data_IF_711658594510
#
_entry.id   IF_711658594510
#
_cell.length_a   1.000
_cell.length_b   1.000
_cell.length_c   1.000
_cell.angle_alpha   90.00
_cell.angle_beta   90.00
_cell.angle_gamma   90.00
#
_symmetry.space_group_name_H-M   'P 1'
#
loop_
_entity.id
_entity.type
_entity.pdbx_description
1 polymer ?
#
# COMPACT_ATOMS: atom_id res chain seq x y z
N UNK A 1 -27.58 18.43 36.26
CA UNK A 1 -26.07 16.84 35.66
C UNK A 1 -27.22 16.45 34.16
N UNK A 2 -26.77 17.21 32.87
CA UNK A 2 -26.95 17.16 31.87
C UNK A 2 -26.16 15.95 31.63
N UNK A 3 -26.74 14.90 30.91
CA UNK A 3 -26.24 13.50 30.28
C UNK A 3 -26.94 14.05 28.75
N UNK A 4 -25.82 14.57 28.00
CA UNK A 4 -25.68 14.55 26.67
C UNK A 4 -25.76 13.38 25.91
N UNK A 5 -26.91 13.42 25.16
CA UNK A 5 -27.47 12.40 24.14
C UNK A 5 -26.38 12.34 23.09
N UNK A 6 -25.69 11.19 23.03
CA UNK A 6 -24.82 11.23 21.94
C UNK A 6 -25.56 10.88 20.53
N UNK A 7 -26.35 11.83 19.50
CA UNK A 7 -26.82 11.48 18.20
C UNK A 7 -26.16 10.50 17.52
N UNK A 8 -26.32 9.35 17.18
CA UNK A 8 -25.95 8.47 15.86
C UNK A 8 -26.58 8.59 14.53
N UNK A 9 -26.56 9.29 13.44
CA UNK A 9 -26.63 9.38 12.42
C UNK A 9 -26.32 8.31 11.58
N UNK A 10 -25.33 7.75 11.80
CA UNK A 10 -24.50 6.70 11.09
C UNK A 10 -25.33 4.98 11.26
N UNK A 11 -25.75 5.07 12.02
CA UNK A 11 -26.42 3.48 11.82
C UNK A 11 -27.54 2.63 10.99
N UNK A 12 -28.31 3.97 10.13
CA UNK A 12 -29.49 3.68 9.25
C UNK A 12 -29.03 2.66 8.43
N UNK A 13 -27.98 2.64 7.68
CA UNK A 13 -27.60 1.15 6.61
C UNK A 13 -28.20 0.49 6.79
N UNK A 14 -27.37 -0.29 8.20
CA UNK A 14 -26.86 -1.23 9.02
C UNK A 14 -28.33 -1.82 9.67
N UNK A 15 -29.40 -1.30 9.73
CA UNK A 15 -30.65 -1.72 9.89
C UNK A 15 -31.23 -2.85 8.88
N UNK A 16 -31.00 -2.64 7.91
CA UNK A 16 -31.61 -3.37 6.78
C UNK A 16 -30.77 -4.71 6.42
N UNK A 17 -29.91 -4.71 6.88
CA UNK A 17 -28.91 -5.78 6.99
C UNK A 17 -29.29 -7.05 8.25
N UNK A 18 -29.75 -6.60 9.20
CA UNK A 18 -29.87 -7.10 10.51
C UNK A 18 -30.21 -8.94 9.80
N UNK A 19 -31.48 -9.43 9.50
CA UNK A 19 -31.69 -10.38 8.94
C UNK A 19 -30.47 -10.97 8.12
N UNK A 20 -29.86 -11.02 7.62
CA UNK A 20 -28.85 -11.48 7.16
C UNK A 20 -27.38 -11.73 8.04
N UNK A 21 -27.32 -10.68 8.92
CA UNK A 21 -26.08 -10.78 10.11
C UNK A 21 -26.57 -11.66 10.61
N UNK A 22 -27.77 -12.07 11.17
CA UNK A 22 -28.46 -13.06 11.97
C UNK A 22 -28.10 -14.64 11.34
N UNK A 23 -28.78 -14.47 9.98
CA UNK A 23 -28.32 -15.70 9.50
C UNK A 23 -27.39 -16.14 9.09
N UNK A 24 -26.24 -15.19 9.07
CA UNK A 24 -24.83 -15.51 9.12
C UNK A 24 -24.15 -16.42 10.28
N UNK A 25 -24.85 -15.94 11.41
CA UNK A 25 -24.90 -16.16 12.98
C UNK A 25 -25.34 -17.77 12.77
N UNK A 26 -26.30 -17.51 12.90
CA UNK A 26 -26.88 -18.87 12.65
C UNK A 26 -26.31 -20.04 11.75
N UNK A 27 -25.71 -19.75 10.86
CA UNK A 27 -25.33 -20.79 10.23
C UNK A 27 -23.73 -20.94 10.48
N UNK A 28 -23.15 -20.19 11.47
CA UNK A 28 -21.63 -20.25 11.84
C UNK A 28 -21.59 -21.56 11.82
N UNK A 29 -22.18 -22.50 13.25
CA UNK A 29 -22.40 -23.43 13.75
C UNK A 29 -21.35 -24.43 12.59
N UNK A 30 -22.27 -24.76 11.53
CA UNK A 30 -22.03 -25.54 10.29
C UNK A 30 -21.38 -25.22 9.35
N UNK A 31 -20.08 -24.12 9.71
CA UNK A 31 -19.65 -24.14 8.69
C UNK A 31 -19.79 -23.35 7.09
N UNK A 32 -21.24 -23.25 6.88
CA UNK A 32 -21.85 -23.22 5.72
C UNK A 32 -21.33 -21.88 5.16
N UNK A 33 -21.46 -20.60 5.98
CA UNK A 33 -20.19 -19.84 5.57
C UNK A 33 -19.58 -19.18 6.48
N UNK A 34 -18.08 -19.07 6.32
CA UNK A 34 -17.26 -18.34 6.56
C UNK A 34 -16.98 -16.92 6.49
N UNK A 35 -16.54 -16.25 7.42
CA UNK A 35 -16.07 -14.96 7.47
C UNK A 35 -14.56 -15.39 7.48
N UNK A 36 -13.61 -16.21 7.09
CA UNK A 36 -12.72 -16.44 7.09
C UNK A 36 -12.06 -16.17 5.80
N UNK A 37 -11.33 -15.01 5.67
CA UNK A 37 -10.33 -14.60 4.17
C UNK A 37 -9.04 -13.94 4.80
N UNK A 38 -7.99 -14.32 4.18
CA UNK A 38 -6.65 -13.86 3.97
C UNK A 38 -6.62 -12.39 4.64
N UNK A 39 -7.57 -11.59 4.08
CA UNK A 39 -7.71 -10.45 4.32
C UNK A 39 -8.86 -9.67 5.23
N UNK A 40 -9.85 -10.49 5.90
CA UNK A 40 -10.34 -9.89 7.00
C UNK A 40 -10.06 -8.98 8.07
N UNK A 41 -9.25 -8.83 8.25
CA UNK A 41 -8.59 -7.58 8.95
C UNK A 41 -7.59 -7.10 8.31
N UNK A 42 -7.59 -6.48 7.38
CA UNK A 42 -6.49 -5.45 6.72
C UNK A 42 -5.53 -4.91 7.84
N UNK A 43 -3.92 -4.71 7.93
CA UNK A 43 -3.68 -3.90 8.49
C UNK A 43 -3.30 -2.58 8.47
N UNK A 44 -3.27 -1.77 9.78
CA UNK A 44 -3.76 -0.59 9.68
C UNK A 44 -5.10 0.11 9.51
N UNK A 45 -6.04 -0.86 10.02
CA UNK A 45 -7.77 -0.75 10.03
C UNK A 45 -8.07 -1.26 11.95
N UNK A 46 -7.58 -0.93 12.50
CA UNK A 46 -7.84 -0.83 13.66
C UNK A 46 -9.43 -0.76 14.36
N UNK A 47 -10.17 -1.90 15.08
CA UNK A 47 -11.32 -1.73 15.11
C UNK A 47 -11.57 -0.64 16.38
N UNK A 48 -11.30 0.60 16.69
CA UNK A 48 -11.33 1.41 17.65
C UNK A 48 -11.34 0.93 19.30
N UNK A 49 -11.04 -0.03 19.60
CA UNK A 49 -10.38 -0.10 20.50
C UNK A 49 -9.21 0.62 21.69
N UNK A 50 -9.21 0.33 22.48
CA UNK A 50 -7.89 0.76 23.18
C UNK A 50 -6.42 0.27 22.38
N UNK A 51 -5.48 1.19 21.95
CA UNK A 51 -4.00 0.32 21.05
C UNK A 51 -4.56 0.15 19.24
N UNK A 52 -5.53 0.81 19.32
CA UNK A 52 -5.60 0.30 17.48
C UNK A 52 -5.12 1.18 16.49
N UNK A 53 -4.10 1.04 16.31
CA UNK A 53 -3.20 1.94 15.22
C UNK A 53 -3.99 1.90 13.86
N UNK A 54 -4.29 2.84 13.26
CA UNK A 54 -5.08 3.00 12.02
C UNK A 54 -3.57 3.70 11.41
N UNK A 55 -2.47 3.15 11.19
CA UNK A 55 -1.44 3.15 10.30
C UNK A 55 -0.92 1.58 9.84
N UNK A 56 -0.32 1.56 8.28
CA UNK A 56 0.47 1.10 8.05
C UNK A 56 1.85 0.86 7.97
N UNK A 57 2.66 -0.19 8.46
CA UNK A 57 3.35 -0.36 9.04
C UNK A 57 4.30 -0.36 7.50
N UNK A 58 5.45 0.56 7.22
CA UNK A 58 6.24 0.84 5.77
C UNK A 58 7.53 0.57 6.09
N UNK A 59 8.38 -0.22 5.04
CA UNK A 59 9.84 0.11 5.29
C UNK A 59 10.34 0.76 4.35
N UNK A 60 10.62 1.69 4.59
CA UNK A 60 11.98 2.65 4.05
C UNK A 60 13.86 2.27 3.78
N UNK A 61 14.03 2.01 2.45
CA UNK A 61 15.08 1.30 2.27
C UNK A 61 16.03 2.56 2.13
N UNK A 62 17.08 2.30 2.48
CA UNK A 62 18.08 3.59 2.27
C UNK A 62 19.80 3.75 1.89
N UNK A 63 20.18 4.47 1.32
CA UNK A 63 21.65 4.26 0.89
C UNK A 63 22.32 5.41 1.40
N UNK A 64 23.79 4.80 1.66
CA UNK A 64 24.61 6.01 1.87
C UNK A 64 26.01 5.68 1.60
N UNK A 65 26.83 6.82 1.36
CA UNK A 65 28.10 6.29 1.13
C UNK A 65 29.09 6.62 2.47
N UNK A 66 28.40 7.12 3.55
CA UNK A 66 29.50 7.64 5.07
C UNK A 66 28.63 6.89 5.64
N UNK A 67 27.81 6.14 6.26
CA UNK A 67 27.15 5.60 6.65
C UNK A 67 26.45 6.93 7.93
N UNK A 68 26.68 8.50 7.19
CA UNK A 68 25.80 9.05 8.71
C UNK A 68 24.49 9.82 7.89
N UNK A 69 24.60 10.14 6.31
CA UNK A 69 23.75 10.58 5.37
C UNK A 69 23.65 9.48 4.46
N UNK A 70 21.46 9.50 4.70
CA UNK A 70 20.94 8.74 3.88
C UNK A 70 20.02 9.03 3.40
N UNK A 71 20.12 8.28 1.97
CA UNK A 71 19.20 8.47 1.12
C UNK A 71 17.95 7.41 0.41
N UNK A 72 16.51 8.06 0.38
CA UNK A 72 15.95 6.67 0.68
C UNK A 72 15.39 6.06 -0.78
N UNK A 73 15.34 5.08 -1.33
CA UNK A 73 14.69 4.33 -2.56
C UNK A 73 13.29 4.22 -2.22
N UNK A 74 13.14 5.00 -3.75
CA UNK A 74 11.13 5.00 -3.87
C UNK A 74 10.62 3.54 -4.54
N UNK A 75 9.45 2.90 -3.36
CA UNK A 75 8.78 1.86 -4.72
C UNK A 75 7.94 2.09 -5.15
N UNK A 76 7.30 1.58 -6.45
CA UNK A 76 6.51 1.89 -7.85
C UNK A 76 5.19 2.52 -7.14
N UNK A 77 4.72 1.41 -6.35
CA UNK A 77 3.50 1.34 -5.62
C UNK A 77 2.66 1.39 -4.55
N UNK A 78 3.56 1.40 -3.16
CA UNK A 78 4.09 1.91 -2.13
C UNK A 78 4.18 3.23 -1.33
N UNK A 79 3.05 3.94 -0.39
CA UNK A 79 3.63 4.95 0.35
C UNK A 79 4.74 5.24 -0.13
N UNK A 80 5.36 6.69 -0.13
CA UNK A 80 6.71 7.00 -0.27
C UNK A 80 6.96 8.36 0.38
N UNK A 81 6.80 9.46 -0.21
CA UNK A 81 6.73 10.80 -0.26
C UNK A 81 5.23 11.46 -0.12
N UNK A 82 5.37 12.19 1.02
CA UNK A 82 3.88 12.22 1.73
C UNK A 82 3.18 13.17 1.19
N UNK A 83 3.33 13.95 -0.11
CA UNK A 83 2.41 14.32 -1.25
C UNK A 83 2.51 13.67 -1.95
N UNK A 84 2.92 12.70 -2.46
CA UNK A 84 2.52 11.20 -3.45
C UNK A 84 1.02 10.64 -2.99
N UNK A 85 0.22 10.69 -4.14
CA UNK A 85 -1.35 10.49 -4.54
C UNK A 85 -0.86 9.18 -4.22
N UNK A 86 -2.07 8.34 -4.16
CA UNK A 86 -1.96 6.33 -3.69
C UNK A 86 -1.86 6.55 -5.55
N UNK A 87 -1.37 5.23 -6.08
CA UNK A 87 -1.50 5.12 -7.13
C UNK A 87 -2.50 3.81 -7.75
N UNK A 88 -3.41 3.99 -8.58
CA UNK A 88 -4.09 3.03 -9.00
C UNK A 88 -3.34 1.98 -9.83
N UNK A 89 -3.32 0.71 -9.20
CA UNK A 89 -2.79 -0.80 -9.21
C UNK A 89 -3.28 -1.53 -10.14
N UNK A 90 -4.44 -1.96 -10.06
CA UNK A 90 -5.68 -3.01 -10.60
C UNK A 90 -5.24 -2.87 -12.56
N UNK A 91 -5.24 -3.77 -12.85
CA UNK A 91 -5.16 -4.82 -12.66
C UNK A 91 -4.11 -5.37 -12.27
N UNK A 92 -2.89 -4.91 -11.91
CA UNK A 92 -1.54 -5.50 -12.15
C UNK A 92 -0.97 -5.56 -10.57
N UNK A 93 -0.53 -6.70 -10.29
CA UNK A 93 -0.38 -7.23 -9.18
C UNK A 93 1.57 -7.19 -8.94
N UNK A 94 2.12 -5.81 -8.33
CA UNK A 94 2.98 -5.69 -8.05
C UNK A 94 3.84 -6.45 -6.66
N UNK A 95 4.77 -7.29 -7.78
CA UNK A 95 5.35 -8.77 -6.58
C UNK A 95 5.72 -8.09 -5.50
N UNK A 96 6.85 -7.19 -5.99
CA UNK A 96 7.77 -6.37 -5.32
C UNK A 96 7.14 -5.38 -4.02
N UNK A 97 6.41 -4.90 -4.26
CA UNK A 97 6.00 -3.76 -3.67
C UNK A 97 5.13 -4.95 -2.53
N UNK A 98 4.41 -5.51 -3.04
CA UNK A 98 3.54 -6.88 -2.32
C UNK A 98 4.34 -7.64 -1.10
N UNK A 99 5.33 -7.93 -1.25
CA UNK A 99 6.10 -8.90 -0.57
C UNK A 99 7.01 -7.99 0.71
N UNK A 100 7.11 -6.57 0.10
CA UNK A 100 7.07 -5.94 1.17
C UNK A 100 6.71 -5.34 2.03
N UNK A 101 5.12 -5.35 1.57
CA UNK A 101 4.10 -5.10 3.01
C UNK A 101 3.86 -6.31 3.74
N UNK A 102 4.06 -7.42 3.27
CA UNK A 102 4.22 -8.65 4.37
C UNK A 102 5.77 -8.36 4.97
N UNK A 103 6.65 -7.99 4.48
CA UNK A 103 7.84 -7.98 5.09
C UNK A 103 7.56 -6.56 6.47
N UNK A 104 6.95 -5.85 5.76
CA UNK A 104 7.12 -4.86 7.39
C UNK A 104 6.00 -4.95 8.35
N UNK A 105 5.53 -6.39 8.11
CA UNK A 105 4.12 -6.97 9.16
C UNK A 105 5.38 -7.90 10.18
N UNK A 106 7.12 -8.52 10.23
CA UNK A 106 7.51 -9.19 10.60
C UNK A 106 9.06 -8.25 10.69
N UNK A 107 10.05 -9.25 10.84
CA UNK A 107 11.48 -8.58 10.74
C UNK A 107 11.92 -9.22 9.93
N UNK A 108 12.80 -8.73 9.80
CA UNK A 108 13.74 -8.80 8.16
C UNK A 108 14.58 -10.25 8.13
N UNK A 109 15.22 -10.83 9.73
CA UNK A 109 15.35 -12.27 10.26
C UNK A 109 14.13 -13.36 9.22
N UNK A 110 12.84 -13.05 8.97
CA UNK A 110 11.85 -13.73 9.42
C UNK A 110 11.41 -13.56 7.52
N UNK A 111 12.45 -12.72 6.41
CA UNK A 111 12.44 -12.37 5.31
C UNK A 111 13.68 -12.44 4.59
N UNK A 112 14.52 -13.58 4.48
CA UNK A 112 16.00 -13.68 4.02
C UNK A 112 15.93 -13.15 2.60
N UNK A 113 14.92 -13.46 1.99
CA UNK A 113 14.58 -12.38 0.49
C UNK A 113 15.34 -10.60 0.35
N UNK A 114 14.85 -9.97 1.33
CA UNK A 114 14.64 -8.72 1.71
C UNK A 114 16.28 -8.45 2.14
N UNK A 115 16.97 -9.28 2.72
CA UNK A 115 18.76 -9.40 3.07
C UNK A 115 18.75 -9.26 1.39
N UNK A 116 18.62 -10.36 0.75
CA UNK A 116 19.03 -10.32 -1.00
C UNK A 116 18.94 -9.44 -1.20
N UNK A 117 17.37 -8.76 -1.40
CA UNK A 117 17.42 -7.28 -2.07
C UNK A 117 18.51 -6.12 -1.85
N UNK A 118 19.02 -6.19 -0.23
CA UNK A 118 19.66 -5.01 0.19
C UNK A 118 21.19 -5.36 -0.39
N UNK A 119 21.57 -6.81 -0.59
CA UNK A 119 22.91 -7.09 -1.01
C UNK A 119 22.89 -7.00 -2.53
N UNK A 120 21.55 -7.39 -3.42
CA UNK A 120 21.74 -6.71 -4.82
C UNK A 120 21.92 -5.03 -4.93
N UNK A 121 21.16 -4.30 -4.16
CA UNK A 121 21.39 -2.95 -4.11
C UNK A 121 22.86 -2.69 -3.72
N UNK A 122 23.20 -3.00 -2.98
CA UNK A 122 25.13 -2.25 -2.41
C UNK A 122 25.93 -3.31 -3.63
N UNK A 123 25.20 -4.00 -4.55
CA UNK A 123 26.07 -4.46 -6.25
C UNK A 123 25.66 -3.55 -6.97
N UNK A 124 24.58 -2.94 -6.91
CA UNK A 124 24.02 -2.08 -8.05
C UNK A 124 23.56 -2.66 -8.69
N UNK A 125 23.00 -3.51 -8.91
CA UNK A 125 22.46 -4.64 -9.76
C UNK A 125 21.62 -3.85 -10.66
N UNK A 126 21.62 -3.87 -12.11
CA UNK A 126 20.55 -3.12 -12.85
C UNK A 126 19.29 -3.41 -12.80
N UNK A 127 18.91 -4.96 -13.00
CA UNK A 127 17.45 -5.34 -12.57
C UNK A 127 16.91 -5.22 -11.61
N UNK A 128 17.58 -5.41 -10.50
CA UNK A 128 16.87 -4.88 -9.07
C UNK A 128 16.52 -3.42 -9.00
N UNK A 129 17.32 -2.55 -9.39
CA UNK A 129 17.03 -1.24 -9.29
C UNK A 129 16.52 -0.75 -10.25
N UNK A 130 15.95 -1.64 -11.15
CA UNK A 130 14.61 -1.42 -12.13
C UNK A 130 13.84 -1.41 -11.82
N UNK A 131 13.68 -2.20 -10.26
CA UNK A 131 11.98 -2.72 -9.69
C UNK A 131 11.75 -1.05 -8.93
N UNK A 132 12.71 -0.85 -8.50
CA UNK A 132 12.33 0.89 -8.06
C UNK A 132 11.63 2.22 -8.86
N UNK A 133 11.05 2.71 -8.29
CA UNK A 133 10.73 4.38 -9.17
C UNK A 133 12.20 4.95 -8.91
N UNK A 134 11.90 5.35 -7.80
CA UNK A 134 13.37 6.69 -7.54
C UNK A 134 14.84 5.88 -7.27
N UNK A 135 15.86 6.17 -7.78
CA UNK A 135 17.03 5.78 -7.23
C UNK A 135 17.93 7.39 -6.39
N UNK A 136 18.39 7.41 -5.71
CA UNK A 136 19.06 8.44 -5.16
C UNK A 136 20.11 9.19 -6.12
N UNK A 137 20.10 10.35 -6.75
CA UNK A 137 20.93 10.91 -7.95
C UNK A 137 22.53 10.07 -7.57
N UNK A 138 23.04 10.46 -6.15
CA UNK A 138 24.30 9.98 -6.46
C UNK A 138 24.16 8.22 -6.53
N UNK A 139 23.60 7.49 -6.49
CA UNK A 139 23.61 5.94 -6.76
C UNK A 139 22.94 5.59 -8.10
N UNK A 140 23.24 6.31 -9.01
CA UNK A 140 22.27 6.15 -10.20
C UNK A 140 23.44 5.49 -11.26
N UNK A 141 24.80 5.60 -11.17
CA UNK A 141 25.89 5.64 -11.89
C UNK A 141 27.09 4.44 -10.88
N UNK A 142 26.76 4.33 -9.68
CA UNK A 142 27.88 4.18 -8.63
C UNK A 142 26.58 3.66 -7.14
N UNK A 143 26.73 2.24 -7.07
CA UNK A 143 26.16 1.29 -6.08
C UNK A 143 26.64 2.40 -4.56
N UNK A 144 25.33 2.67 -3.63
CA UNK A 144 26.03 2.87 -2.24
C UNK A 144 26.88 1.97 -1.34
N UNK A 145 27.62 2.39 -0.49
CA UNK A 145 28.54 1.63 0.25
C UNK A 145 27.84 1.07 1.32
N UNK A 146 26.61 1.64 1.98
CA UNK A 146 25.62 1.03 2.78
C UNK A 146 24.39 1.32 2.36
N UNK A 147 23.69 0.23 2.87
CA UNK A 147 22.52 0.13 2.73
C UNK A 147 21.32 0.25 4.26
N UNK A 148 20.87 0.33 4.62
CA UNK A 148 19.76 0.14 5.80
C UNK A 148 18.34 -0.04 5.60
N UNK A 149 17.42 -0.07 6.61
CA UNK A 149 15.77 0.26 6.35
C UNK A 149 15.58 1.17 7.82
N UNK A 150 14.62 1.51 7.12
CA UNK A 150 13.23 2.29 8.76
C UNK A 150 12.38 1.77 8.32
N UNK A 151 11.93 1.21 9.31
CA UNK A 151 10.43 1.02 9.56
C UNK A 151 10.05 2.44 10.20
N UNK A 152 8.43 2.79 9.33
CA UNK A 152 7.14 3.90 9.19
C UNK A 152 5.86 3.31 9.49
N UNK A 153 5.44 4.32 10.23
CA UNK A 153 3.79 3.85 10.11
C UNK A 153 3.28 5.48 9.75
N UNK A 154 2.48 4.82 8.35
CA UNK A 154 2.18 5.52 7.47
C UNK A 154 0.27 5.62 7.63
N UNK A 155 0.26 6.94 7.86
CA UNK A 155 -2.02 7.27 7.90
C UNK A 155 -2.08 8.13 6.66
N UNK A 156 -3.03 7.61 5.82
CA UNK A 156 -4.03 8.40 5.11
C UNK A 156 -4.12 9.53 5.43
N UNK A 157 -4.24 10.84 4.88
CA UNK A 157 -4.50 11.82 5.50
C UNK A 157 -5.94 12.13 4.98
N UNK A 158 -7.09 12.20 6.13
CA UNK A 158 -8.47 12.33 5.98
C UNK A 158 -8.88 13.82 6.54
N UNK A 159 -9.91 14.27 5.63
CA UNK A 159 -10.61 15.40 6.20
C UNK A 159 -11.20 15.23 7.72
N UNK A 160 -11.07 16.30 7.92
CA UNK A 160 -11.19 16.50 9.77
C UNK A 160 -12.93 16.12 10.35
N UNK A 161 -13.12 15.31 9.78
CA UNK A 161 -14.91 14.51 10.09
C UNK A 161 -14.38 12.97 9.81
N UNK A 162 -13.22 12.52 9.83
CA UNK A 162 -12.98 10.70 9.52
C UNK A 162 -12.32 10.62 10.93
N UNK A 163 -12.25 9.49 10.82
CA UNK A 163 -11.95 8.73 12.45
C UNK A 163 -10.27 9.57 12.78
N UNK A 164 -10.26 8.95 14.55
CA UNK A 164 -9.11 9.42 14.82
C UNK A 164 -7.56 9.18 13.61
N UNK A 165 -6.61 10.35 13.70
CA UNK A 165 -5.97 10.44 12.86
C UNK A 165 -4.68 9.71 14.01
N UNK A 166 -3.51 9.00 13.46
CA UNK A 166 -2.03 8.88 13.81
C UNK A 166 -1.89 9.92 14.39
N UNK A 167 -1.37 9.56 15.77
CA UNK A 167 -0.70 10.57 16.19
C UNK A 167 0.95 10.88 16.20
N UNK A 168 1.69 11.45 15.71
CA UNK A 168 3.45 11.68 15.87
C UNK A 168 3.64 11.60 16.67
N UNK A 169 3.83 10.35 17.45
CA UNK A 169 4.30 10.47 19.48
C UNK A 169 3.66 9.23 20.11
N UNK A 170 2.41 8.89 19.76
CA UNK A 170 1.84 7.32 20.27
C UNK A 170 1.27 7.46 21.05
N UNK A 171 0.54 8.57 21.57
CA UNK A 171 -0.49 9.52 22.22
C UNK A 171 -1.69 9.57 21.57
N UNK A 172 -2.76 8.28 22.15
CA UNK A 172 -4.07 8.45 22.11
C UNK A 172 -5.06 9.86 21.94
N UNK A 173 -4.04 10.68 21.92
CA UNK A 173 -5.22 12.20 22.35
C UNK A 173 -5.89 12.45 20.93
N UNK A 174 -7.20 13.45 21.34
CA UNK A 174 -7.82 14.28 20.08
C UNK A 174 -6.56 14.83 19.29
N UNK A 175 -6.64 14.89 18.32
CA UNK A 175 -5.90 15.66 17.20
C UNK A 175 -5.95 17.31 17.54
N UNK A 176 -5.15 18.25 17.60
CA UNK A 176 -5.21 19.63 17.61
C UNK A 176 -4.93 19.52 15.99
N UNK A 177 -5.33 20.17 15.07
CA UNK A 177 -5.38 19.60 13.66
C UNK A 177 -4.17 20.21 12.89
N UNK A 178 -3.20 19.27 12.66
CA UNK A 178 -2.24 19.33 11.37
C UNK A 178 -3.08 19.98 10.47
N UNK A 179 -2.88 21.55 10.34
CA UNK A 179 -3.89 21.97 9.12
C UNK A 179 -2.71 22.16 7.86
N UNK A 180 -2.12 21.08 7.74
CA UNK A 180 -1.46 21.12 5.86
C UNK A 180 -2.51 19.83 5.10
N UNK A 181 -3.41 20.50 4.49
CA UNK A 181 -4.68 19.72 3.60
C UNK A 181 -3.72 18.80 2.51
N UNK A 182 -2.31 19.55 2.15
CA UNK A 182 -1.66 19.25 1.06
C UNK A 182 -1.14 17.81 0.81
N UNK A 183 -0.80 17.08 2.27
CA UNK A 183 0.03 15.96 1.61
C UNK A 183 -1.21 15.13 1.88
N UNK A 184 -1.05 13.85 1.55
CA UNK A 184 -1.89 12.69 1.31
C UNK A 184 -1.38 11.91 2.04
N UNK A 185 0.02 11.43 2.54
CA UNK A 185 0.01 10.88 4.00
C UNK A 185 0.61 11.52 5.17
N UNK A 186 0.13 11.32 6.29
CA UNK A 186 1.16 11.20 7.26
C UNK A 186 2.41 10.31 7.85
N UNK A 187 3.29 10.27 8.07
CA UNK A 187 4.35 9.14 8.88
C UNK A 187 4.83 9.51 10.18
N UNK A 188 5.06 8.49 10.89
CA UNK A 188 5.70 8.48 12.11
C UNK A 188 7.12 7.63 12.39
N UNK A 189 8.41 7.92 12.81
CA UNK A 189 9.27 6.82 12.81
C UNK A 189 8.34 5.74 14.01
N UNK A 190 8.93 4.23 13.04
CA UNK A 190 8.63 2.80 14.42
C UNK A 190 9.89 2.46 14.58
N UNK A 191 10.73 2.67 14.36
CA UNK A 191 11.97 2.56 14.69
C UNK A 191 12.98 2.07 13.30
N UNK A 192 14.31 1.58 13.54
CA UNK A 192 15.46 0.50 12.54
C UNK A 192 14.54 -0.92 12.35
N UNK A 193 14.56 -1.11 11.00
CA UNK A 193 14.33 -2.36 10.19
C UNK A 193 15.25 -3.33 9.77
N UNK A 194 16.26 -2.64 9.71
CA UNK A 194 17.42 -3.36 8.99
C UNK A 194 18.55 -2.40 9.26
N UNK A 195 19.70 -3.14 9.90
CA UNK A 195 21.29 -2.40 10.32
C UNK A 195 21.81 -2.05 9.55
N UNK A 196 22.57 -0.83 8.89
CA UNK A 196 23.38 -0.51 7.97
C UNK A 196 24.47 -1.82 7.60
N UNK A 197 24.29 -2.36 6.34
CA UNK A 197 25.01 -3.05 6.04
C UNK A 197 25.77 -2.77 5.08
N UNK A 198 27.10 -3.68 4.69
CA UNK A 198 28.30 -3.14 3.93
C UNK A 198 28.23 -4.36 3.39
N UNK A 199 29.09 -3.76 1.77
CA UNK A 199 29.16 -5.11 0.63
C UNK A 199 30.44 -6.07 1.16
N UNK A 200 31.31 -5.57 1.57
CA UNK A 200 32.45 -6.29 2.37
C UNK A 200 31.94 -6.50 3.99
N UNK A 201 31.30 -6.80 4.72
CA UNK A 201 30.38 -7.59 5.54
C UNK A 201 30.62 -9.16 5.57
N UNK A 202 31.47 -9.58 6.42
CA UNK A 202 31.75 -11.21 6.67
C UNK A 202 30.54 -11.76 6.93
N UNK A 203 29.60 -11.23 8.15
CA UNK A 203 28.18 -11.83 8.31
C UNK A 203 27.23 -11.78 6.90
N UNK A 204 27.11 -11.06 6.41
CA UNK A 204 26.57 -10.75 5.30
C UNK A 204 27.24 -11.77 3.97
N UNK A 205 28.31 -11.74 3.54
CA UNK A 205 28.67 -12.88 3.16
C UNK A 205 28.59 -14.24 3.49
N UNK A 206 28.58 -14.88 4.74
CA UNK A 206 27.88 -16.14 5.20
C UNK A 206 26.89 -16.26 5.16
N UNK A 207 25.93 -15.19 5.37
CA UNK A 207 24.51 -15.23 5.31
C UNK A 207 24.18 -15.83 3.37
N UNK A 208 24.26 -15.26 2.83
CA UNK A 208 24.37 -15.21 1.00
C UNK A 208 24.72 -16.07 1.17
N UNK A 209 26.11 -17.09 1.29
CA UNK A 209 26.53 -18.41 0.87
C UNK A 209 26.08 -19.43 1.79
N UNK A 210 25.27 -18.93 2.70
CA UNK A 210 24.74 -20.36 3.45
C UNK A 210 23.33 -20.79 2.78
N UNK A 211 22.84 -19.97 2.12
CA UNK A 211 21.75 -19.63 0.88
C UNK A 211 22.00 -20.13 -0.32
N UNK A 212 22.89 -20.09 -0.81
CA UNK A 212 23.48 -20.75 -2.17
C UNK A 212 23.30 -19.41 -3.24
N UNK A 213 22.99 -17.84 -2.32
CA UNK A 213 22.79 -16.83 -3.16
C UNK A 213 24.49 -15.90 -3.29
N UNK A 214 25.33 -16.94 -3.52
CA UNK A 214 27.24 -16.50 -3.53
C UNK A 214 26.62 -15.49 -4.39
N UNK A 215 28.34 -14.19 -4.46
CA UNK A 215 28.39 -13.23 -5.46
C UNK A 215 28.16 -13.68 -6.95
N UNK A 216 27.86 -14.67 -7.29
CA UNK A 216 27.34 -14.77 -8.91
C UNK A 216 26.56 -13.99 -9.19
N UNK A 217 26.89 -13.29 -10.54
CA UNK A 217 25.79 -12.27 -11.24
C UNK A 217 24.75 -13.88 -11.96
N UNK A 218 23.51 -13.42 -11.43
CA UNK A 218 23.10 -14.99 -11.54
C UNK A 218 22.53 -15.15 -13.20
N UNK A 219 23.42 -16.36 -14.05
CA UNK A 219 23.52 -15.98 -15.13
C UNK A 219 22.20 -16.72 -16.19
N UNK A 220 21.08 -16.94 -15.50
CA UNK A 220 19.87 -17.04 -16.23
C UNK A 220 18.95 -15.58 -16.04
N UNK A 221 19.81 -14.22 -15.26
CA UNK A 221 18.69 -13.21 -16.48
C UNK A 221 18.71 -13.13 -17.46
N UNK A 222 17.92 -13.67 -18.14
CA UNK A 222 18.33 -13.38 -19.54
C UNK A 222 17.97 -12.44 -19.79
N UNK A 223 18.45 -11.17 -20.75
CA UNK A 223 17.43 -9.90 -21.04
C UNK A 223 16.25 -10.30 -21.61
N UNK A 224 15.66 -9.03 -21.55
CA UNK A 224 14.07 -9.14 -21.43
C UNK A 224 13.73 -10.09 -22.90
N UNK A 225 12.85 -10.58 -23.54
CA UNK A 225 12.76 -10.90 -24.27
C UNK A 225 11.56 -10.27 -25.49
N UNK A 226 11.48 -9.90 -26.74
CA UNK A 226 10.57 -8.97 -27.09
C UNK A 226 9.46 -8.63 -26.59
N UNK A 227 8.45 -9.80 -26.10
CA UNK A 227 7.39 -9.97 -25.75
C UNK A 227 7.59 -9.12 -24.98
N UNK A 228 8.37 -9.21 -23.71
CA UNK A 228 8.30 -8.93 -22.18
C UNK A 228 8.75 -7.37 -22.64
N UNK A 229 9.42 -7.06 -23.33
CA UNK A 229 9.26 -5.32 -23.48
C UNK A 229 8.34 -4.40 -23.73
N UNK A 230 7.50 -5.67 -24.88
CA UNK A 230 5.87 -5.33 -25.07
C UNK A 230 5.36 -4.69 -24.45
N UNK A 231 5.23 -5.77 -23.35
CA UNK A 231 4.00 -5.80 -22.27
C UNK A 231 4.83 -4.99 -21.36
N UNK A 232 5.96 -4.83 -21.04
CA UNK A 232 6.29 -4.35 -20.09
C UNK A 232 6.18 -1.98 -21.05
N UNK A 233 6.19 -1.76 -22.00
CA UNK A 233 5.49 -0.60 -22.37
C UNK A 233 4.44 -0.84 -22.05
N UNK A 234 3.08 -1.75 -22.41
CA UNK A 234 1.96 -1.85 -22.41
C UNK A 234 1.79 -1.25 -21.09
N UNK A 235 2.32 -1.88 -19.86
CA UNK A 235 2.42 -1.61 -18.36
C UNK A 235 2.49 -0.30 -18.10
N UNK A 236 4.08 0.21 -18.54
CA UNK A 236 4.10 1.57 -18.11
C UNK A 236 2.90 2.55 -18.88
N UNK A 237 1.97 2.47 -19.91
CA UNK A 237 1.26 3.05 -20.19
C UNK A 237 -0.45 2.47 -19.67
N UNK A 238 -0.17 1.47 -18.81
CA UNK A 238 -1.81 0.71 -18.73
C UNK A 238 -2.46 2.13 -17.53
N UNK A 239 -1.57 2.80 -17.30
CA UNK A 239 -2.75 3.97 -16.22
C UNK A 239 -3.35 4.87 -17.03
N UNK A 240 -2.70 5.35 -18.38
CA UNK A 240 -3.79 5.47 -19.43
C UNK A 240 -4.50 5.11 -19.92
N UNK A 241 -4.48 3.52 -20.73
CA UNK A 241 -5.61 2.85 -20.58
C UNK A 241 -6.49 2.67 -19.83
N UNK A 242 -6.27 2.85 -18.34
CA UNK A 242 -7.47 2.56 -17.54
C UNK A 242 -8.09 3.99 -17.28
N UNK A 243 -7.32 5.37 -17.30
CA UNK A 243 -7.99 6.10 -17.53
C UNK A 243 -9.50 6.42 -18.97
N UNK A 244 -8.56 5.86 -20.05
CA UNK A 244 -9.00 5.57 -20.97
C UNK A 244 -10.67 4.77 -20.51
N UNK A 245 -10.73 3.65 -20.23
CA UNK A 245 -11.85 2.87 -19.80
C UNK A 245 -12.47 3.26 -18.74
N UNK A 246 -11.61 3.97 -17.79
CA UNK A 246 -12.83 4.73 -16.62
C UNK A 246 -13.78 5.50 -17.50
N UNK A 247 -13.22 6.95 -18.09
CA UNK A 247 -13.81 7.71 -19.22
C UNK A 247 -14.66 7.15 -19.75
N UNK A 248 -14.65 6.13 -20.96
CA UNK A 248 -15.76 5.25 -21.26
C UNK A 248 -16.81 4.45 -20.39
N UNK A 249 -16.58 4.08 -19.29
CA UNK A 249 -17.44 3.66 -18.64
C UNK A 249 -18.27 4.35 -17.67
N UNK A 250 -17.89 5.84 -17.44
CA UNK A 250 -18.05 6.73 -16.67
C UNK A 250 -19.08 7.25 -17.91
N UNK A 251 -18.98 7.38 -19.17
CA UNK A 251 -19.98 8.48 -20.47
C UNK A 251 -20.89 7.23 -20.48
N UNK A 252 -20.56 5.89 -20.63
CA UNK A 252 -21.49 4.82 -21.03
C UNK A 252 -22.81 5.12 -19.97
N UNK A 253 -22.17 5.07 -18.76
CA UNK A 253 -23.30 5.34 -17.67
C UNK A 253 -24.06 6.32 -17.32
N UNK A 254 -23.45 7.76 -17.78
CA UNK A 254 -23.98 8.73 -18.20
C UNK A 254 -25.04 8.98 -19.15
N UNK A 255 -24.84 8.37 -20.36
CA UNK A 255 -25.60 8.17 -21.49
C UNK A 255 -26.90 7.74 -21.13
N UNK A 256 -26.66 6.02 -20.85
CA UNK A 256 -27.81 5.37 -20.17
C UNK A 256 -28.77 6.28 -19.20
N UNK A 257 -28.05 6.70 -17.91
CA UNK A 257 -28.84 7.60 -16.78
C UNK A 257 -29.57 8.78 -17.59
N UNK A 258 -28.93 9.26 -18.91
CA UNK A 258 -29.64 10.59 -19.19
C UNK A 258 -30.46 10.17 -20.39
N UNK A 259 -30.92 8.62 -21.02
CA UNK A 259 -31.70 8.23 -21.90
C UNK A 259 -32.82 7.68 -21.55
N UNK A 260 -32.48 7.02 -20.50
CA UNK A 260 -33.33 6.01 -19.51
C UNK A 260 -34.34 6.45 -18.42
N UNK A 261 -33.62 8.03 -17.82
CA UNK A 261 -34.74 8.73 -16.72
C UNK A 261 -35.58 9.50 -17.09
N UNK A 262 -35.69 9.96 -18.66
CA UNK A 262 -37.22 10.88 -19.15
C UNK A 262 -37.60 10.03 -19.90
N UNK A 263 -37.79 8.53 -20.02
CA UNK A 263 -38.61 7.52 -20.25
C UNK A 263 -39.30 7.02 -19.63
N UNK A 264 -38.42 6.82 -18.28
CA UNK A 264 -39.05 6.42 -17.32
C UNK A 264 -40.18 6.75 -16.55
N UNK A 265 -39.87 8.23 -16.35
CA UNK A 265 -40.80 9.32 -16.00
C UNK A 265 -41.47 9.74 -16.94
N UNK A 266 -41.65 9.62 -18.20
CA UNK A 266 -43.06 9.74 -19.20
C UNK A 266 -43.65 8.66 -19.20
N UNK A 267 -43.34 7.29 -19.20
CA UNK A 267 -44.02 6.01 -18.93
C UNK A 267 -44.78 6.41 -17.34
N UNK A 268 -44.31 6.84 -16.49
CA UNK A 268 -44.81 6.86 -15.32
C UNK A 268 -45.98 8.21 -15.24
N UNK A 269 -45.74 8.76 -15.62
CA UNK A 269 -46.86 9.78 -16.32
C UNK A 269 -47.90 9.44 -17.13
N UNK A 270 -48.35 8.32 -17.95
CA UNK A 270 -48.82 7.86 -18.57
C UNK A 270 -49.88 6.88 -17.84
N UNK A 271 -48.90 6.19 -17.13
CA UNK A 271 -49.93 5.39 -16.03
C UNK A 271 -50.95 5.72 -14.98
N UNK A 272 -50.18 7.18 -14.39
CA UNK A 272 -50.92 8.35 -13.72
C UNK A 272 -52.39 8.79 -14.28
N UNK A 273 -52.50 8.55 -15.64
CA UNK A 273 -53.76 9.16 -16.19
C UNK A 273 -54.68 7.86 -16.61
N UNK A 274 -54.79 6.92 -16.54
CA UNK A 274 -55.23 5.87 -16.72
C UNK A 274 -56.23 5.54 -15.25
#
# INVERSE_FOLDING_TARGET
MQLMAVHPPLLEPFRRWRPAVELFHASQPWHIASGYGLFRRMTGVGDGGEGARVARPEIELQGSDDGQSWAPYVLKYKPGPLDRRPPWVAPHQPRLDWQMWFAALGSYQGSPWFVHLAAKLLEGQPEVVSLLESVPPQFRERPPRYIRAELFLYDMTRPSWGRRRMHPGGGGGPLEAMHDTSAWWARAPAGPYLPPLQRNNSSLEAFLQSRGWGRRRDPDLQPPRPISKMLWVFRRNSGILAILVNVLVVSLTAAVVLECLPRAHRQSRKIKKE
#
